data_IF_722909062245
#
_entry.id   IF_722909062245
#
_cell.length_a   1.000
_cell.length_b   1.000
_cell.length_c   1.000
_cell.angle_alpha   90.00
_cell.angle_beta   90.00
_cell.angle_gamma   90.00
#
_symmetry.space_group_name_H-M   'P 1'
#
loop_
_entity.id
_entity.type
_entity.pdbx_description
1 polymer ?
#
# COMPACT_ATOMS: atom_id res chain seq x y z
N UNK A 1 -49.04 -15.63 -41.36
CA UNK A 1 -49.57 -14.74 -40.38
C UNK A 1 -48.23 -14.41 -39.47
N UNK A 2 -47.11 -14.33 -39.15
CA UNK A 2 -46.38 -14.61 -38.10
C UNK A 2 -47.08 -13.78 -36.40
N UNK A 3 -46.92 -14.98 -35.06
CA UNK A 3 -47.19 -14.46 -34.47
C UNK A 3 -46.61 -12.87 -33.67
N UNK A 4 -47.95 -11.87 -33.03
CA UNK A 4 -46.86 -10.74 -32.56
C UNK A 4 -46.25 -11.33 -31.51
N UNK A 5 -44.38 -11.07 -31.54
CA UNK A 5 -43.72 -11.32 -30.83
C UNK A 5 -44.32 -10.13 -28.96
N UNK A 6 -44.01 -11.06 -27.99
CA UNK A 6 -44.37 -10.84 -26.70
C UNK A 6 -44.04 -9.46 -26.66
N UNK A 7 -44.49 -8.20 -26.41
CA UNK A 7 -43.69 -6.82 -25.89
C UNK A 7 -43.52 -7.03 -24.78
N UNK A 8 -42.66 -7.51 -24.13
CA UNK A 8 -41.63 -7.73 -22.91
C UNK A 8 -42.06 -6.71 -22.11
N UNK A 9 -43.15 -5.84 -21.53
CA UNK A 9 -43.55 -4.94 -21.08
C UNK A 9 -42.07 -4.86 -19.73
N UNK A 10 -40.70 -4.36 -19.84
CA UNK A 10 -39.55 -3.69 -18.97
C UNK A 10 -40.59 -3.14 -17.82
N UNK A 11 -40.32 -2.93 -16.18
CA UNK A 11 -40.84 -2.76 -15.18
C UNK A 11 -40.24 -1.42 -15.34
N UNK A 12 -40.92 -0.54 -15.14
CA UNK A 12 -40.53 1.04 -15.32
C UNK A 12 -39.31 1.28 -14.22
N UNK A 13 -38.81 0.41 -13.19
CA UNK A 13 -37.53 0.75 -12.45
C UNK A 13 -36.97 0.19 -12.95
N UNK A 14 -36.78 -0.86 -13.90
CA UNK A 14 -35.72 -1.14 -14.98
C UNK A 14 -35.32 -0.17 -16.03
N UNK A 15 -36.57 0.59 -16.80
CA UNK A 15 -36.56 1.70 -17.58
C UNK A 15 -35.67 2.79 -16.96
N UNK A 16 -36.19 3.07 -15.44
CA UNK A 16 -35.00 4.00 -15.10
C UNK A 16 -33.50 3.42 -15.02
N UNK A 17 -33.26 2.77 -14.67
CA UNK A 17 -31.85 2.24 -14.47
C UNK A 17 -31.34 2.54 -15.89
N UNK A 18 -31.72 1.83 -17.31
CA UNK A 18 -31.27 2.17 -18.09
C UNK A 18 -30.86 3.69 -19.15
N UNK A 19 -32.30 4.37 -18.71
CA UNK A 19 -32.41 5.68 -19.24
C UNK A 19 -31.20 6.51 -18.19
N UNK A 20 -30.88 6.32 -17.09
CA UNK A 20 -30.05 6.66 -16.73
C UNK A 20 -28.58 6.63 -17.04
N UNK A 21 -28.48 5.31 -17.26
CA UNK A 21 -27.43 4.93 -17.90
C UNK A 21 -26.99 5.25 -18.73
N UNK A 22 -27.73 5.44 -19.86
CA UNK A 22 -27.58 6.07 -21.09
C UNK A 22 -27.55 7.25 -21.49
N UNK A 23 -28.30 8.25 -20.62
CA UNK A 23 -27.89 9.57 -20.19
C UNK A 23 -26.52 9.99 -20.03
N UNK A 24 -26.04 9.38 -19.04
CA UNK A 24 -24.75 9.24 -18.52
C UNK A 24 -23.76 9.01 -19.25
N UNK A 25 -24.36 7.76 -20.46
CA UNK A 25 -22.73 7.28 -21.44
C UNK A 25 -23.08 8.28 -22.54
N UNK A 26 -23.90 9.11 -22.39
CA UNK A 26 -24.37 9.86 -23.77
C UNK A 26 -23.09 10.95 -23.75
N UNK A 27 -23.53 11.81 -22.07
CA UNK A 27 -22.75 12.87 -21.79
C UNK A 27 -21.18 12.87 -21.28
N UNK A 28 -20.61 11.31 -21.07
CA UNK A 28 -19.36 11.80 -20.95
C UNK A 28 -18.58 10.58 -21.94
N UNK A 29 -19.16 9.62 -22.92
CA UNK A 29 -18.53 9.03 -23.99
C UNK A 29 -18.08 9.82 -25.25
N UNK A 30 -19.93 10.09 -25.59
CA UNK A 30 -20.53 11.07 -26.94
C UNK A 30 -21.07 12.31 -26.84
N UNK A 31 -20.24 13.24 -26.10
CA UNK A 31 -20.68 14.86 -25.79
C UNK A 31 -20.83 15.56 -27.13
N UNK A 32 -20.08 15.05 -28.20
CA UNK A 32 -20.56 15.86 -29.74
C UNK A 32 -21.42 15.05 -30.38
N UNK A 33 -21.99 13.94 -30.12
CA UNK A 33 -22.61 13.20 -30.82
C UNK A 33 -23.81 13.34 -30.73
N UNK A 34 -24.89 13.62 -31.49
CA UNK A 34 -26.12 13.63 -31.82
C UNK A 34 -26.51 11.89 -32.17
N UNK A 35 -28.07 11.69 -31.55
CA UNK A 35 -28.14 10.76 -31.59
C UNK A 35 -29.81 10.65 -32.40
N UNK A 36 -30.39 10.24 -33.46
CA UNK A 36 -31.71 10.00 -33.92
C UNK A 36 -32.75 9.15 -32.67
N UNK A 37 -33.93 8.94 -32.65
CA UNK A 37 -34.52 8.41 -31.61
C UNK A 37 -34.58 7.21 -31.43
N UNK A 38 -34.33 6.64 -33.18
CA UNK A 38 -34.67 5.12 -33.51
C UNK A 38 -32.55 4.67 -33.16
N UNK A 39 -31.74 5.58 -33.11
CA UNK A 39 -30.69 5.06 -32.11
C UNK A 39 -30.42 5.05 -30.58
N UNK A 40 -31.21 6.00 -30.30
CA UNK A 40 -31.36 6.03 -28.78
C UNK A 40 -31.72 4.71 -28.60
N UNK A 41 -32.99 4.70 -29.32
CA UNK A 41 -33.49 3.07 -28.76
C UNK A 41 -32.66 1.90 -29.00
N UNK A 42 -32.11 1.81 -30.13
CA UNK A 42 -30.69 0.38 -30.34
C UNK A 42 -30.08 0.87 -29.05
N UNK A 43 -29.55 2.07 -28.85
CA UNK A 43 -28.48 2.22 -27.66
C UNK A 43 -28.46 1.25 -26.49
N UNK A 44 -30.12 2.46 -26.34
CA UNK A 44 -30.67 1.52 -24.71
C UNK A 44 -31.47 0.04 -24.69
N UNK A 45 -31.50 -0.71 -26.05
CA UNK A 45 -31.61 -2.29 -26.47
C UNK A 45 -30.15 -2.79 -25.94
N UNK A 46 -29.42 -2.59 -26.96
CA UNK A 46 -27.79 -2.82 -26.34
C UNK A 46 -27.31 -2.56 -24.94
N UNK A 47 -27.79 -1.83 -24.44
CA UNK A 47 -27.27 -1.97 -22.89
C UNK A 47 -28.04 -2.92 -22.35
N UNK A 48 -29.12 -2.72 -22.56
CA UNK A 48 -30.43 -3.88 -21.85
C UNK A 48 -29.59 -5.24 -21.82
N UNK A 49 -29.12 -5.66 -23.18
CA UNK A 49 -29.06 -6.94 -23.64
C UNK A 49 -27.11 -7.07 -22.96
N UNK A 50 -26.64 -5.97 -22.82
CA UNK A 50 -25.12 -6.39 -22.66
C UNK A 50 -24.28 -6.05 -21.70
N UNK A 51 -24.89 -4.86 -20.46
CA UNK A 51 -24.60 -4.51 -19.76
C UNK A 51 -25.55 -5.53 -18.54
N UNK A 52 -26.74 -5.09 -18.50
CA UNK A 52 -27.87 -5.52 -17.66
C UNK A 52 -27.92 -7.38 -17.69
N UNK A 53 -27.56 -7.68 -18.61
CA UNK A 53 -27.82 -9.33 -19.01
C UNK A 53 -29.89 -9.95 -19.20
N UNK A 54 -30.41 -8.83 -19.81
CA UNK A 54 -31.86 -8.49 -20.07
C UNK A 54 -32.78 -8.40 -18.67
N UNK A 55 -31.97 -8.00 -17.58
CA UNK A 55 -32.42 -8.11 -16.32
C UNK A 55 -32.65 -9.86 -15.66
N UNK A 56 -32.04 -10.64 -16.71
CA UNK A 56 -32.17 -12.01 -16.22
C UNK A 56 -31.61 -12.34 -14.95
N UNK A 57 -30.68 -11.51 -13.92
CA UNK A 57 -30.67 -12.06 -12.79
C UNK A 57 -31.26 -11.53 -11.92
N UNK A 58 -31.51 -12.50 -10.58
CA UNK A 58 -32.51 -11.77 -9.37
C UNK A 58 -31.55 -11.12 -8.80
N UNK A 59 -32.22 -9.73 -8.55
CA UNK A 59 -31.03 -8.68 -7.73
C UNK A 59 -32.11 -8.06 -6.97
N UNK A 60 -31.76 -7.95 -5.36
CA UNK A 60 -32.58 -6.96 -4.76
C UNK A 60 -32.43 -5.53 -5.05
N UNK A 61 -33.13 -4.19 -4.77
CA UNK A 61 -33.28 -3.54 -5.13
C UNK A 61 -31.84 -2.89 -5.02
N UNK A 62 -31.53 -2.64 -3.98
CA UNK A 62 -30.25 -2.53 -3.04
C UNK A 62 -28.61 -2.69 -3.99
N UNK A 63 -29.00 -4.17 -4.19
CA UNK A 63 -28.06 -4.99 -5.45
C UNK A 63 -28.20 -4.44 -6.95
N UNK A 64 -29.28 -3.88 -7.19
CA UNK A 64 -29.49 -3.13 -8.88
C UNK A 64 -28.45 -1.74 -7.92
N UNK A 65 -28.77 -1.28 -7.20
CA UNK A 65 -28.30 0.01 -7.16
C UNK A 65 -26.43 0.33 -6.96
N UNK A 66 -26.09 -1.05 -6.38
CA UNK A 66 -24.82 -0.92 -5.94
C UNK A 66 -24.22 -1.27 -7.75
N UNK A 67 -25.05 -2.51 -8.24
CA UNK A 67 -24.70 -2.70 -9.66
C UNK A 67 -24.47 -1.17 -10.58
N UNK A 68 -25.70 -0.85 -10.36
CA UNK A 68 -25.89 0.47 -11.21
C UNK A 68 -24.34 1.45 -10.98
N UNK A 69 -24.07 1.57 -9.88
CA UNK A 69 -22.55 2.81 -9.41
C UNK A 69 -21.72 1.69 -10.27
N UNK A 70 -21.10 0.41 -9.84
CA UNK A 70 -20.47 -0.12 -10.66
C UNK A 70 -20.36 -0.22 -12.37
N UNK A 71 -21.25 0.10 -13.11
CA UNK A 71 -21.36 0.12 -14.36
C UNK A 71 -21.28 1.32 -14.38
N UNK A 72 -21.89 2.86 -13.74
CA UNK A 72 -21.07 4.06 -13.96
C UNK A 72 -20.01 4.30 -13.49
N UNK A 73 -19.45 3.77 -12.53
CA UNK A 73 -17.79 3.92 -12.48
C UNK A 73 -16.81 3.31 -13.54
N UNK A 74 -17.36 2.03 -14.54
CA UNK A 74 -16.51 2.02 -15.66
C UNK A 74 -16.67 3.14 -16.91
N UNK A 75 -18.06 3.43 -17.05
CA UNK A 75 -18.33 5.32 -17.75
C UNK A 75 -16.97 5.53 -17.09
N UNK A 76 -16.64 6.24 -16.40
CA UNK A 76 -16.00 7.08 -15.79
C UNK A 76 -14.58 6.80 -16.27
N UNK A 77 -14.02 5.42 -15.79
CA UNK A 77 -13.35 5.36 -16.41
C UNK A 77 -12.57 5.77 -17.98
N UNK A 78 -13.58 4.94 -18.53
CA UNK A 78 -13.28 4.95 -20.19
C UNK A 78 -13.23 6.81 -20.67
N UNK A 79 -14.28 7.44 -19.82
CA UNK A 79 -14.11 8.92 -19.99
C UNK A 79 -12.90 9.63 -20.04
N UNK A 80 -12.17 9.13 -18.48
CA UNK A 80 -11.15 9.77 -18.36
C UNK A 80 -9.90 9.50 -19.59
N UNK A 81 -10.25 8.53 -20.01
CA UNK A 81 -9.31 7.60 -21.19
C UNK A 81 -9.37 8.33 -22.43
N UNK A 82 -10.84 8.22 -22.96
CA UNK A 82 -10.77 9.04 -23.66
C UNK A 82 -10.82 10.99 -23.80
N UNK A 83 -10.98 11.26 -22.57
CA UNK A 83 -10.30 12.78 -22.52
C UNK A 83 -8.72 13.07 -22.57
N UNK A 84 -8.14 12.04 -22.35
CA UNK A 84 -6.63 11.94 -22.23
C UNK A 84 -5.82 11.57 -23.96
N UNK A 85 -7.20 11.12 -24.68
CA UNK A 85 -6.53 10.34 -25.76
C UNK A 85 -8.27 11.33 -27.06
N UNK A 86 -8.12 12.16 -27.28
CA UNK A 86 -9.20 13.11 -28.23
C UNK A 86 -9.32 12.36 -30.00
N UNK A 87 -8.18 11.87 -29.94
CA UNK A 87 -7.98 11.69 -31.38
C UNK A 87 -8.28 10.04 -31.35
N UNK A 88 -8.74 9.19 -30.40
CA UNK A 88 -9.07 7.99 -30.29
C UNK A 88 -10.76 7.36 -30.80
N UNK A 89 -10.52 6.93 -31.45
CA UNK A 89 -12.20 6.61 -32.04
C UNK A 89 -13.06 6.39 -30.90
N UNK A 90 -14.45 7.01 -30.93
CA UNK A 90 -15.33 6.21 -30.00
C UNK A 90 -16.32 5.41 -30.64
N UNK A 91 -16.36 4.03 -30.56
CA UNK A 91 -16.91 3.43 -30.88
C UNK A 91 -18.33 3.63 -30.44
N UNK A 92 -19.98 3.34 -31.49
CA UNK A 92 -20.70 3.57 -31.49
C UNK A 92 -21.36 2.65 -30.34
N UNK A 93 -22.59 2.93 -29.41
CA UNK A 93 -23.15 2.25 -28.83
C UNK A 93 -23.62 1.08 -28.91
N UNK A 94 -24.34 0.97 -30.48
CA UNK A 94 -24.75 -0.46 -30.48
C UNK A 94 -24.23 -1.02 -31.93
N UNK A 95 -24.14 -2.49 -32.39
CA UNK A 95 -23.91 -2.68 -33.61
C UNK A 95 -24.17 -2.19 -34.85
N UNK A 96 -23.75 -1.45 -35.87
CA UNK A 96 -23.71 -1.01 -37.08
C UNK A 96 -23.98 -1.73 -37.95
N UNK A 97 -22.66 -2.39 -38.65
CA UNK A 97 -22.45 -3.46 -39.50
C UNK A 97 -22.20 -4.80 -39.11
N UNK A 98 -21.71 -5.37 -38.22
CA UNK A 98 -21.40 -6.04 -37.51
C UNK A 98 -22.07 -6.39 -35.96
N UNK A 99 -23.01 -7.35 -35.98
CA UNK A 99 -23.32 -7.85 -34.36
C UNK A 99 -22.26 -8.03 -33.55
N UNK A 100 -22.14 -7.26 -32.08
CA UNK A 100 -21.49 -7.83 -31.57
C UNK A 100 -20.87 -7.41 -31.82
N UNK A 101 -20.36 -5.98 -32.06
CA UNK A 101 -19.36 -5.23 -32.41
C UNK A 101 -19.58 -3.61 -31.89
N UNK A 102 -20.90 -3.78 -30.95
CA UNK A 102 -21.21 -2.51 -30.60
C UNK A 102 -20.72 -2.10 -29.24
N UNK A 103 -20.14 -1.00 -28.57
CA UNK A 103 -19.48 -0.57 -27.88
C UNK A 103 -20.16 -1.32 -26.41
N UNK A 104 -21.51 -1.19 -26.17
CA UNK A 104 -21.88 -2.10 -25.52
C UNK A 104 -22.24 -3.28 -25.08
N UNK A 105 -22.21 -4.06 -26.62
CA UNK A 105 -22.59 -5.66 -26.51
C UNK A 105 -21.01 -6.32 -26.30
N UNK A 106 -22.42 -7.43 -25.49
CA UNK A 106 -21.91 -8.49 -24.29
C UNK A 106 -20.72 -9.28 -25.13
N UNK A 107 -20.54 -9.24 -26.62
CA UNK A 107 -19.60 -10.05 -26.74
C UNK A 107 -18.48 -9.24 -27.35
N UNK A 108 -18.33 -7.97 -26.92
CA UNK A 108 -17.33 -6.96 -27.66
C UNK A 108 -16.24 -6.79 -26.78
N UNK A 109 -15.05 -7.58 -26.17
CA UNK A 109 -14.52 -7.86 -25.56
C UNK A 109 -13.31 -6.44 -25.37
N UNK A 110 -13.62 -5.57 -26.39
CA UNK A 110 -13.07 -4.45 -26.37
C UNK A 110 -13.84 -3.01 -26.03
N UNK A 111 -14.79 -3.13 -25.86
CA UNK A 111 -15.87 -2.40 -25.80
C UNK A 111 -16.31 -2.31 -24.60
N UNK A 112 -17.30 -2.02 -23.49
CA UNK A 112 -17.39 -1.57 -22.20
C UNK A 112 -17.21 -3.47 -21.98
N UNK A 113 -17.81 -3.92 -21.97
CA UNK A 113 -16.97 -5.23 -20.99
C UNK A 113 -15.56 -5.65 -20.55
N UNK A 114 -14.73 -5.16 -21.76
CA UNK A 114 -13.41 -5.26 -21.31
C UNK A 114 -12.78 -4.41 -20.45
N UNK A 115 -13.94 -3.02 -19.74
CA UNK A 115 -13.51 -2.00 -18.52
C UNK A 115 -13.08 -2.76 -17.28
N UNK A 116 -13.70 -3.91 -17.03
CA UNK A 116 -14.03 -4.94 -15.99
C UNK A 116 -12.05 -5.24 -15.41
N UNK A 117 -12.24 -5.90 -16.95
CA UNK A 117 -10.82 -6.54 -16.65
C UNK A 117 -9.65 -5.15 -16.78
N UNK A 118 -9.58 -4.17 -17.29
CA UNK A 118 -8.99 -3.21 -17.17
C UNK A 118 -8.97 -2.82 -15.33
N UNK A 119 -10.46 -2.19 -15.08
CA UNK A 119 -10.72 -1.51 -13.86
C UNK A 119 -9.94 -2.42 -12.81
N UNK A 120 -9.96 -4.08 -12.93
CA UNK A 120 -9.12 -4.63 -12.10
C UNK A 120 -7.27 -4.71 -12.08
N UNK A 121 -6.98 -4.91 -13.21
CA UNK A 121 -5.69 -4.43 -13.22
C UNK A 121 -4.91 -3.57 -13.03
N UNK A 122 -5.60 -2.37 -12.95
CA UNK A 122 -5.34 -1.06 -12.30
C UNK A 122 -5.50 -0.86 -10.92
N UNK A 123 -6.51 -1.48 -10.07
CA UNK A 123 -6.61 -2.19 -8.62
C UNK A 123 -5.25 -2.90 -8.33
N UNK A 124 -5.16 -4.00 -8.75
CA UNK A 124 -3.87 -4.54 -8.53
C UNK A 124 -2.18 -3.95 -8.89
N UNK A 125 -2.43 -2.96 -10.09
CA UNK A 125 -1.43 -2.26 -9.85
C UNK A 125 -1.03 -0.94 -8.96
N UNK A 126 -2.30 -0.48 -8.64
CA UNK A 126 -2.31 0.33 -7.05
C UNK A 126 -1.81 -0.67 -5.86
N UNK A 127 -1.89 -1.44 -5.28
CA UNK A 127 -1.95 -2.64 -4.49
C UNK A 127 -0.50 -2.53 -4.59
N UNK A 128 0.40 -3.37 -5.89
CA UNK A 128 1.57 -3.49 -5.67
C UNK A 128 2.39 -2.30 -5.36
N UNK A 129 2.07 -1.27 -6.20
CA UNK A 129 3.00 0.51 -5.81
C UNK A 129 2.72 1.03 -4.66
N UNK A 130 1.49 0.64 -3.73
CA UNK A 130 1.66 0.34 -2.56
C UNK A 130 2.45 0.01 -1.29
N UNK A 131 2.45 -1.19 -1.72
CA UNK A 131 3.68 -2.38 -1.62
C UNK A 131 4.78 -1.93 -1.31
N UNK A 132 5.70 -1.81 -2.82
CA UNK A 132 6.66 -1.73 -3.00
C UNK A 132 6.93 0.38 -2.54
N UNK A 133 6.10 1.29 -1.84
CA UNK A 133 6.54 1.95 -1.20
C UNK A 133 6.02 2.19 0.45
N UNK A 134 5.43 1.19 0.71
CA UNK A 134 5.76 0.66 2.16
C UNK A 134 6.93 -0.16 2.59
N UNK A 135 7.62 -0.92 1.34
CA UNK A 135 8.72 -1.50 1.97
C UNK A 135 9.67 -0.76 1.57
N UNK A 136 9.95 0.11 0.77
CA UNK A 136 10.58 1.37 0.53
C UNK A 136 11.04 2.20 1.59
N UNK A 137 9.81 2.52 2.30
CA UNK A 137 9.54 3.59 3.73
C UNK A 137 10.68 2.80 4.91
N UNK A 138 9.88 1.17 4.76
CA UNK A 138 10.26 0.54 6.35
C UNK A 138 12.05 0.04 6.18
N UNK A 139 12.24 -0.03 5.31
CA UNK A 139 13.72 -0.30 4.76
C UNK A 139 14.56 1.03 4.76
N UNK A 140 14.20 2.03 4.78
CA UNK A 140 15.02 3.21 4.81
C UNK A 140 14.32 3.77 6.30
N UNK A 141 13.38 3.19 7.25
CA UNK A 141 13.20 3.13 8.71
C UNK A 141 14.76 2.61 9.61
N UNK A 142 14.38 1.36 9.04
CA UNK A 142 15.72 0.44 9.68
C UNK A 142 16.70 0.63 9.29
N UNK A 143 17.29 1.20 8.43
CA UNK A 143 18.80 1.94 7.83
C UNK A 143 18.82 3.12 8.79
N UNK A 144 17.70 4.24 8.89
CA UNK A 144 18.07 4.97 10.09
C UNK A 144 18.28 4.54 11.18
N UNK A 145 17.46 3.70 12.03
CA UNK A 145 17.62 2.91 13.03
C UNK A 145 18.63 2.44 13.24
N UNK A 146 19.27 1.56 12.37
CA UNK A 146 20.64 1.32 12.53
C UNK A 146 21.91 1.50 12.18
N UNK A 147 21.24 2.87 11.73
CA UNK A 147 22.61 4.21 11.78
C UNK A 147 22.81 4.54 13.20
N UNK A 148 21.27 4.94 13.51
CA UNK A 148 21.49 5.56 15.45
C UNK A 148 21.99 4.97 16.72
N UNK A 149 22.05 3.37 16.59
CA UNK A 149 22.37 2.06 16.97
C UNK A 149 23.90 2.17 16.82
N UNK A 150 24.65 2.55 15.80
CA UNK A 150 25.92 2.62 15.26
C UNK A 150 26.40 3.61 15.83
N UNK A 151 25.84 5.18 15.65
CA UNK A 151 26.34 6.20 16.30
C UNK A 151 26.44 6.42 17.32
N UNK A 152 25.69 5.84 18.55
CA UNK A 152 25.41 5.15 19.92
C UNK A 152 26.74 4.86 20.61
N UNK A 153 27.07 3.34 20.00
CA UNK A 153 28.39 2.72 19.73
C UNK A 153 29.46 3.18 19.62
N UNK A 154 30.04 4.15 18.67
CA UNK A 154 30.58 4.58 18.16
C UNK A 154 31.49 5.93 19.19
N UNK A 155 30.29 6.88 19.50
CA UNK A 155 30.53 7.86 21.02
C UNK A 155 30.88 7.13 21.94
N UNK A 156 30.51 5.75 22.45
CA UNK A 156 30.80 4.91 23.36
C UNK A 156 32.18 4.42 22.93
N UNK A 157 32.52 3.93 22.22
CA UNK A 157 34.25 3.72 21.86
C UNK A 157 35.06 5.21 22.07
N UNK A 158 35.18 5.83 21.65
CA UNK A 158 35.73 6.84 21.32
C UNK A 158 35.96 7.49 23.33
N UNK A 159 34.95 7.21 23.68
CA UNK A 159 35.04 7.98 25.49
C UNK A 159 35.86 6.68 25.63
N UNK A 160 35.66 5.24 25.73
CA UNK A 160 36.58 3.84 25.88
C UNK A 160 38.23 3.80 25.07
N UNK A 161 38.36 4.89 24.78
CA UNK A 161 39.95 4.75 23.70
C UNK A 161 39.51 3.42 23.13
N UNK A 162 38.42 2.72 22.93
CA UNK A 162 39.04 1.37 21.82
C UNK A 162 38.75 1.69 20.33
N UNK A 163 39.25 0.83 20.00
CA UNK A 163 39.63 1.34 18.33
C UNK A 163 38.11 1.78 17.55
N UNK A 164 38.16 2.69 16.73
CA UNK A 164 37.59 3.42 15.81
C UNK A 164 37.07 1.89 14.89
N UNK A 165 36.18 2.16 14.23
CA UNK A 165 35.68 1.74 12.84
C UNK A 165 36.67 2.54 11.75
N UNK A 166 36.58 1.73 10.90
CA UNK A 166 37.22 2.52 9.28
C UNK A 166 36.71 3.28 9.05
N UNK A 167 35.25 3.69 8.89
CA UNK A 167 34.90 5.07 8.46
C UNK A 167 35.01 6.40 9.17
N UNK A 168 35.08 5.83 10.76
CA UNK A 168 35.14 6.90 11.61
C UNK A 168 36.32 7.05 12.51
N UNK A 169 37.74 6.34 12.13
CA UNK A 169 38.77 6.24 12.08
C UNK A 169 39.98 7.71 12.08
N UNK A 170 39.16 8.59 11.27
CA UNK A 170 39.66 9.97 11.25
C UNK A 170 39.24 10.80 12.24
N UNK A 171 38.13 10.89 13.00
CA UNK A 171 37.03 11.35 13.48
C UNK A 171 37.66 11.19 15.10
N UNK A 172 38.89 11.71 15.90
CA UNK A 172 39.30 11.43 17.19
C UNK A 172 38.45 12.26 17.96
N UNK A 173 38.05 13.17 17.87
CA UNK A 173 37.05 14.29 18.77
C UNK A 173 35.47 13.82 18.75
N UNK A 174 35.20 13.87 20.11
CA UNK A 174 33.54 13.86 20.03
C UNK A 174 32.75 15.01 18.82
N UNK A 175 33.17 16.67 18.71
CA UNK A 175 33.10 17.34 17.98
C UNK A 175 33.15 16.91 16.59
N UNK A 176 33.93 16.14 16.01
CA UNK A 176 34.28 15.72 14.52
C UNK A 176 33.38 14.40 13.98
N UNK A 177 32.76 13.56 15.54
CA UNK A 177 31.99 12.53 15.96
C UNK A 177 30.48 12.95 15.17
N UNK A 178 30.32 13.91 15.81
CA UNK A 178 29.52 14.49 16.43
C UNK A 178 28.95 15.45 14.41
N UNK A 179 29.65 16.03 14.11
CA UNK A 179 29.36 16.59 12.73
C UNK A 179 29.12 15.51 11.66
N UNK A 180 30.13 14.52 11.77
CA UNK A 180 29.96 13.32 11.03
C UNK A 180 28.25 12.97 10.70
N UNK A 181 28.04 12.60 11.89
CA UNK A 181 26.64 12.18 11.98
C UNK A 181 25.76 13.21 12.02
N UNK A 182 25.89 14.32 12.19
CA UNK A 182 24.71 15.38 11.62
C UNK A 182 24.44 15.32 10.50
N UNK A 183 25.58 16.00 9.58
CA UNK A 183 25.17 15.83 8.12
C UNK A 183 24.75 14.02 7.59
N UNK A 184 24.78 13.04 8.25
CA UNK A 184 24.64 11.75 8.06
C UNK A 184 22.74 11.83 8.00
N UNK A 185 22.65 12.27 10.07
CA UNK A 185 21.09 12.39 9.44
C UNK A 185 20.38 13.10 9.00
N UNK A 186 20.67 14.43 9.04
CA UNK A 186 19.95 15.38 8.19
C UNK A 186 19.53 14.96 6.69
N UNK A 187 20.48 14.42 6.01
CA UNK A 187 19.91 13.43 4.43
C UNK A 187 19.17 12.51 4.87
N UNK A 188 18.61 11.94 6.10
CA UNK A 188 17.84 11.21 6.39
C UNK A 188 16.42 12.13 6.71
N UNK A 189 16.34 13.11 6.72
CA UNK A 189 15.78 14.40 7.33
C UNK A 189 15.51 14.78 8.88
N UNK A 190 14.41 15.39 8.87
CA UNK A 190 14.58 16.62 10.09
C UNK A 190 14.28 15.86 11.75
N UNK A 191 13.47 14.31 11.04
CA UNK A 191 12.47 13.68 12.45
C UNK A 191 13.98 12.56 13.13
N UNK A 192 15.02 12.06 11.72
CA UNK A 192 16.23 11.39 12.57
C UNK A 192 16.92 12.43 13.07
N UNK A 193 17.13 13.48 12.33
CA UNK A 193 18.28 14.60 13.22
C UNK A 193 18.31 15.01 14.35
N UNK A 194 16.34 15.29 14.56
CA UNK A 194 15.74 15.40 15.97
C UNK A 194 16.47 14.15 16.71
N UNK A 195 16.02 12.91 16.61
CA UNK A 195 16.31 11.60 17.11
C UNK A 195 17.82 11.43 17.58
N UNK A 196 18.55 11.51 16.29
CA UNK A 196 19.97 11.83 16.93
C UNK A 196 20.35 12.90 17.49
N UNK A 197 20.02 14.09 17.53
CA UNK A 197 20.12 15.01 18.50
C UNK A 197 19.74 14.48 20.38
N UNK A 198 18.83 14.15 20.15
CA UNK A 198 18.40 13.88 21.71
C UNK A 198 19.09 12.45 22.03
N UNK A 199 19.36 11.79 21.04
CA UNK A 199 19.64 10.44 21.58
C UNK A 199 21.47 10.86 21.69
N UNK A 200 22.27 12.07 21.31
CA UNK A 200 23.61 12.54 21.85
C UNK A 200 23.51 13.06 23.21
N UNK A 201 22.71 14.09 22.91
CA UNK A 201 22.09 14.80 24.23
C UNK A 201 22.05 13.73 25.44
N UNK A 202 21.67 12.74 25.47
CA UNK A 202 21.22 11.66 26.47
C UNK A 202 22.43 10.65 27.10
N UNK A 203 23.23 10.37 26.39
CA UNK A 203 24.35 10.03 25.77
C UNK A 203 25.44 11.08 26.72
N UNK A 204 25.40 12.20 26.54
CA UNK A 204 26.22 13.33 27.05
C UNK A 204 25.86 13.13 28.70
N UNK A 205 24.63 13.52 28.65
CA UNK A 205 23.92 13.12 30.11
C UNK A 205 25.06 12.53 31.39
N UNK A 206 25.12 11.23 30.48
CA UNK A 206 25.75 9.68 31.05
C UNK A 206 27.16 9.53 30.82
N UNK A 207 27.90 10.77 30.35
CA UNK A 207 29.36 10.78 30.14
C UNK A 207 29.49 9.47 28.36
N UNK A 208 28.89 9.45 28.21
CA UNK A 208 28.84 8.29 27.26
C UNK A 208 29.25 6.85 27.29
N UNK A 209 28.82 6.90 28.59
CA UNK A 209 28.95 5.48 29.57
C UNK A 209 27.63 4.88 28.70
N UNK A 210 28.05 3.24 28.40
CA UNK A 210 27.21 2.31 28.15
C UNK A 210 25.83 1.76 29.15
N UNK A 211 25.04 2.12 29.21
CA UNK A 211 23.48 1.53 29.62
C UNK A 211 23.98 0.02 30.49
N UNK A 212 23.54 0.18 32.15
CA UNK A 212 23.87 -1.44 32.75
C UNK A 212 24.10 -2.89 31.75
N UNK A 213 22.72 -2.23 31.07
CA UNK A 213 22.19 -3.99 30.59
C UNK A 213 22.91 -4.23 29.23
N UNK A 214 23.28 -3.33 28.54
CA UNK A 214 24.42 -3.29 27.06
C UNK A 214 25.32 -3.56 27.61
N UNK A 215 26.11 -3.51 28.91
CA UNK A 215 27.52 -4.27 29.03
C UNK A 215 27.95 -5.46 28.90
N UNK A 216 28.58 -6.24 28.08
CA UNK A 216 28.95 -6.92 28.00
C UNK A 216 29.29 -8.08 28.95
N UNK A 217 28.87 -9.53 29.52
CA UNK A 217 29.34 -9.94 30.43
C UNK A 217 30.78 -10.31 30.89
N UNK A 218 31.73 -9.85 30.37
CA UNK A 218 33.05 -9.78 30.21
C UNK A 218 33.08 -8.52 30.78
N UNK A 219 32.52 -7.61 30.44
CA UNK A 219 32.88 -6.11 31.06
C UNK A 219 32.30 -6.00 32.53
N UNK A 220 30.99 -6.08 32.85
CA UNK A 220 30.73 -6.35 34.16
C UNK A 220 30.94 -7.24 35.47
N UNK A 221 32.03 -8.84 34.62
CA UNK A 221 32.61 -8.99 35.69
C UNK A 221 33.79 -8.58 35.91
N UNK A 222 35.10 -7.93 34.99
CA UNK A 222 35.95 -6.97 35.17
C UNK A 222 35.61 -5.70 35.57
N UNK A 223 34.58 -5.46 35.86
CA UNK A 223 34.43 -4.40 36.79
C UNK A 223 33.42 -4.72 38.26
N UNK A 224 33.78 -5.69 38.64
CA UNK A 224 33.30 -6.61 39.69
C UNK A 224 32.20 -6.51 40.01
N UNK A 225 31.33 -6.43 39.12
CA UNK A 225 29.62 -6.55 38.99
C UNK A 225 29.02 -8.34 38.73
N UNK A 226 30.11 -8.73 38.50
CA UNK A 226 29.34 -10.28 38.41
C UNK A 226 30.65 -10.93 39.55
N UNK A 227 30.27 -11.53 40.54
CA UNK A 227 31.28 -12.33 41.20
C UNK A 227 31.85 -13.71 40.35
N UNK A 228 32.94 -14.53 40.27
CA UNK A 228 33.53 -15.60 39.37
C UNK A 228 32.52 -16.87 40.03
N UNK A 229 31.98 -17.61 39.09
CA UNK A 229 30.98 -18.44 39.23
C UNK A 229 31.57 -19.73 40.69
N UNK A 230 31.51 -19.56 41.66
CA UNK A 230 31.89 -20.48 42.58
C UNK A 230 30.87 -22.09 41.87
N UNK A 231 31.78 -22.60 40.86
CA UNK A 231 31.71 -24.35 41.41
C UNK A 231 31.50 -24.90 43.11
N UNK A 232 29.88 -25.10 42.89
CA UNK A 232 29.81 -25.91 44.14
C UNK A 232 29.90 -27.19 43.75
N UNK A 233 30.97 -28.07 43.85
CA UNK A 233 30.88 -29.45 43.61
C UNK A 233 29.69 -30.04 44.70
N UNK A 234 28.65 -30.35 44.01
CA UNK A 234 27.91 -31.59 44.47
C UNK A 234 27.97 -32.87 44.91
N UNK A 235 28.11 -33.13 45.55
CA UNK A 235 28.60 -34.93 46.05
C UNK A 235 27.12 -35.59 45.88
N UNK A 236 27.02 -37.02 45.18
CA UNK A 236 25.86 -37.02 44.71
C UNK A 236 25.13 -37.65 46.06
N UNK A 237 25.07 -37.48 47.14
CA UNK A 237 24.02 -37.99 47.85
C UNK A 237 23.27 -36.43 48.40
N UNK A 238 23.42 -35.25 48.07
CA UNK A 238 23.09 -34.25 48.65
C UNK A 238 21.63 -34.01 47.38
N UNK A 239 20.43 -34.45 47.99
CA UNK A 239 19.17 -33.79 47.50
C UNK A 239 18.79 -32.17 47.23
N UNK A 240 17.74 -32.16 46.63
CA UNK A 240 17.27 -30.96 46.24
C UNK A 240 16.13 -30.63 47.75
N UNK A 241 16.28 -30.04 48.25
CA UNK A 241 15.78 -29.37 49.53
C UNK A 241 16.93 -28.44 50.27
N UNK A 242 18.30 -28.11 50.60
CA UNK A 242 18.46 -27.76 51.64
C UNK A 242 18.93 -26.00 51.34
N UNK A 243 18.74 -25.29 51.95
CA UNK A 243 19.13 -24.10 51.74
C UNK A 243 20.33 -23.44 51.85
N UNK A 244 20.94 -22.81 51.21
CA UNK A 244 22.65 -22.23 50.77
C UNK A 244 22.23 -21.25 52.11
N UNK A 245 23.28 -21.05 52.96
CA UNK A 245 23.69 -20.14 53.80
C UNK A 245 25.47 -20.15 53.08
N UNK A 246 25.57 -19.01 52.07
CA UNK A 246 27.36 -18.48 53.25
C UNK A 246 27.22 -17.67 53.49
N UNK A 247 28.01 -17.43 54.67
CA UNK A 247 28.79 -16.56 55.68
C UNK A 247 30.09 -15.97 54.89
N UNK A 248 29.52 -14.49 54.79
CA UNK A 248 30.47 -13.33 54.51
C UNK A 248 31.58 -13.32 53.27
#
# INVERSE_FOLDING_TARGET
MAPPKPQVKVPKAYLELLMEFWLYAWKVIYPARDFSQQEQEKAIVAIMAGVYDGFGQQRTPREWAEFQTRQLEKLDKAAKWYDLHPDAYRPDPFAIQVKGKGYFDKENLRGFRGLEAWMKKDEERRQLNRHAYDEARQEKQKRAETLLRRARRDFEKLRLGAKPRKEVAAMNTQMALFQYYRVVFDGFGKKWADKFYAQYLDQQAVDFKPPKYYRSRKSRRLAGEISEETVVYVESWMQHGDWYYSEV
#
